data_IF_939527343853
#
_entry.id   IF_939527343853
#
_cell.length_a   1.000
_cell.length_b   1.000
_cell.length_c   1.000
_cell.angle_alpha   90.00
_cell.angle_beta   90.00
_cell.angle_gamma   90.00
#
_symmetry.space_group_name_H-M   'P 1'
#
loop_
_entity.id
_entity.type
_entity.pdbx_description
1 polymer ?
#
# COMPACT_ATOMS: atom_id res chain seq x y z
N UNK A 1 -14.71 2.76 6.88
CA UNK A 1 -13.52 1.85 6.73
C UNK A 1 -13.74 0.41 5.74
N UNK A 2 -15.13 0.04 6.30
CA UNK A 2 -15.50 -2.07 6.10
C UNK A 2 -15.74 -1.80 4.74
N UNK A 3 -16.44 -0.74 4.04
CA UNK A 3 -17.24 -1.06 2.48
C UNK A 3 -15.48 -0.58 1.61
N UNK A 4 -14.86 0.38 1.82
CA UNK A 4 -13.93 0.91 1.08
C UNK A 4 -12.53 -0.28 1.10
N UNK A 5 -12.35 -1.21 2.16
CA UNK A 5 -11.59 -2.46 1.94
C UNK A 5 -11.98 -3.34 0.98
N UNK A 6 -12.99 -3.56 0.52
CA UNK A 6 -12.23 -5.26 -0.80
C UNK A 6 -12.43 -4.17 -1.44
N UNK A 7 -12.63 -3.18 -2.27
CA UNK A 7 -12.75 -2.42 -3.55
C UNK A 7 -11.16 -2.08 -3.54
N UNK A 8 -10.15 -1.53 -2.36
CA UNK A 8 -8.84 -1.48 -2.32
C UNK A 8 -8.26 -2.60 -2.34
N UNK A 9 -8.35 -3.41 -1.72
CA UNK A 9 -7.77 -5.15 -2.15
C UNK A 9 -8.33 -5.51 -3.66
N UNK A 10 -9.19 -5.19 -4.07
CA UNK A 10 -9.20 -6.00 -5.33
C UNK A 10 -8.17 -4.78 -6.05
N UNK A 11 -8.15 -3.16 -5.98
CA UNK A 11 -7.43 -2.62 -6.81
C UNK A 11 -5.64 -2.86 -6.57
N UNK A 12 -5.11 -3.79 -5.52
CA UNK A 12 -4.01 -3.85 -4.94
C UNK A 12 -3.78 -5.33 -5.61
N UNK A 13 -4.50 -6.48 -5.90
CA UNK A 13 -4.88 -7.84 -6.35
C UNK A 13 -3.95 -7.78 -7.54
N UNK A 14 -4.20 -6.77 -8.39
CA UNK A 14 -4.05 -6.22 -9.85
C UNK A 14 -2.20 -6.13 -9.92
N UNK A 15 -2.17 -5.92 -8.76
CA UNK A 15 -0.65 -5.24 -8.69
C UNK A 15 0.22 -6.67 -7.89
N UNK A 16 -0.59 -8.16 -8.10
CA UNK A 16 -0.01 -9.16 -7.17
C UNK A 16 0.18 -9.02 -5.58
N UNK A 17 -0.51 -7.80 -4.65
CA UNK A 17 -0.25 -8.03 -3.01
C UNK A 17 -0.97 -7.53 -2.31
N UNK A 18 -0.92 -8.94 -1.95
CA UNK A 18 -2.24 -9.68 -1.22
C UNK A 18 -1.77 -8.63 0.65
N UNK A 19 -2.64 -7.80 0.59
CA UNK A 19 -2.90 -6.58 1.88
C UNK A 19 -3.69 -6.98 3.04
N UNK A 20 -3.75 -7.59 4.01
CA UNK A 20 -4.83 -7.77 4.85
C UNK A 20 -5.53 -6.99 5.37
N UNK A 21 -7.02 -7.12 5.24
CA UNK A 21 -8.01 -5.50 5.73
C UNK A 21 -7.53 -4.86 6.74
N UNK A 22 -7.05 -5.89 8.24
CA UNK A 22 -6.10 -4.86 9.10
C UNK A 22 -5.24 -3.34 8.70
N UNK A 23 -4.25 -4.40 7.92
CA UNK A 23 -2.91 -3.35 7.51
C UNK A 23 -3.57 -2.43 6.63
N UNK A 24 -4.68 -2.38 5.73
CA UNK A 24 -5.38 -1.54 5.30
C UNK A 24 -5.65 -0.26 5.89
N UNK A 25 -5.89 -0.37 6.70
CA UNK A 25 -6.49 0.91 8.34
C UNK A 25 -5.48 1.43 8.48
N UNK A 26 -3.95 0.97 8.47
CA UNK A 26 -2.37 1.72 9.00
C UNK A 26 -2.50 2.31 7.98
N UNK A 27 -2.55 1.54 6.66
CA UNK A 27 -1.85 2.38 5.37
C UNK A 27 -2.49 3.81 4.45
N UNK A 28 -3.83 3.75 5.41
CA UNK A 28 -4.64 4.99 4.64
C UNK A 28 -4.49 6.46 5.12
N UNK A 29 -3.99 5.58 5.99
CA UNK A 29 -2.77 7.85 6.83
C UNK A 29 -2.16 8.12 5.53
N UNK A 30 -0.97 7.08 5.92
CA UNK A 30 0.41 7.55 5.36
C UNK A 30 0.01 7.93 3.60
N UNK A 31 -0.38 6.61 3.02
CA UNK A 31 -1.05 6.98 1.82
C UNK A 31 -2.01 8.49 1.46
N UNK A 32 -2.53 8.80 2.41
CA UNK A 32 -3.73 10.12 2.23
C UNK A 32 -2.83 10.79 2.47
N UNK A 33 -1.44 11.28 3.48
CA UNK A 33 -1.19 12.15 3.77
C UNK A 33 0.22 12.44 2.48
N UNK A 34 0.38 11.15 1.66
CA UNK A 34 0.74 11.54 0.09
C UNK A 34 0.15 11.93 -0.98
N UNK A 35 -1.39 11.50 -0.67
CA UNK A 35 -2.30 11.83 -1.97
C UNK A 35 -2.60 13.61 -1.51
N UNK A 36 -2.42 14.59 -0.54
CA UNK A 36 -2.57 15.57 0.26
C UNK A 36 -1.29 16.10 -0.80
N UNK A 37 -0.32 15.72 -0.60
CA UNK A 37 0.82 16.49 -0.80
C UNK A 37 0.76 16.24 -2.46
N UNK A 38 0.51 15.25 -2.64
CA UNK A 38 0.60 14.98 -4.64
C UNK A 38 -0.38 15.89 -5.33
N UNK A 39 -1.51 16.42 -4.50
CA UNK A 39 -2.36 17.16 -4.99
C UNK A 39 -2.68 18.67 -4.56
N UNK A 40 -1.50 18.90 -3.82
CA UNK A 40 -0.88 20.21 -3.12
C UNK A 40 -2.57 20.53 -1.99
N UNK A 41 -3.17 20.17 -1.76
CA UNK A 41 -3.99 20.84 -1.25
C UNK A 41 -3.86 19.89 0.16
N UNK A 42 -3.00 20.69 0.63
CA UNK A 42 -2.62 20.76 2.19
C UNK A 42 -3.43 20.50 3.51
N UNK A 43 -3.96 19.56 4.13
CA UNK A 43 -4.74 19.98 5.24
C UNK A 43 -3.53 20.42 6.59
N UNK A 44 -4.37 20.91 7.46
CA UNK A 44 -3.81 21.52 8.74
C UNK A 44 -2.86 20.36 9.17
N UNK A 45 -3.11 19.15 9.31
CA UNK A 45 -2.07 17.82 9.46
C UNK A 45 -1.18 17.45 8.55
N UNK A 46 -1.48 17.39 7.27
CA UNK A 46 -0.38 17.52 6.21
C UNK A 46 1.23 18.48 6.37
N UNK A 47 0.73 20.11 6.39
CA UNK A 47 1.37 21.34 6.86
C UNK A 47 2.04 20.81 8.12
N UNK A 48 1.76 19.96 9.00
CA UNK A 48 2.51 20.03 10.55
C UNK A 48 2.86 18.61 10.15
N UNK A 49 2.91 17.82 9.26
CA UNK A 49 4.02 17.02 8.99
C UNK A 49 5.52 17.45 8.02
N UNK A 50 4.76 18.27 7.29
CA UNK A 50 5.71 18.84 6.35
C UNK A 50 6.55 19.82 6.88
N UNK A 51 6.20 20.52 8.24
CA UNK A 51 7.05 21.26 9.40
C UNK A 51 8.30 20.19 9.15
N UNK A 52 9.79 20.73 8.93
CA UNK A 52 10.68 19.84 9.34
C UNK A 52 11.10 20.67 10.94
N UNK A 53 10.64 21.24 11.63
CA UNK A 53 11.41 21.56 12.63
C UNK A 53 10.49 21.47 13.83
N UNK A 54 8.93 20.75 13.76
CA UNK A 54 7.99 20.56 14.54
C UNK A 54 7.49 19.25 14.42
N UNK A 55 6.44 18.72 15.56
CA UNK A 55 6.07 17.62 15.42
C UNK A 55 6.96 16.36 15.41
N UNK A 56 7.49 15.74 15.43
CA UNK A 56 8.34 14.60 15.81
C UNK A 56 7.27 13.76 15.82
N UNK A 57 6.15 14.08 17.19
CA UNK A 57 5.39 12.68 17.24
C UNK A 57 4.42 12.52 16.35
N UNK A 58 3.89 13.36 15.50
CA UNK A 58 3.41 12.86 14.42
C UNK A 58 4.23 12.53 13.07
N UNK A 59 5.24 12.48 12.68
CA UNK A 59 6.12 11.80 11.93
C UNK A 59 6.25 10.51 12.48
N UNK A 60 6.51 10.24 13.50
CA UNK A 60 6.83 9.02 13.94
C UNK A 60 5.78 8.07 14.15
N UNK A 61 4.75 8.86 14.44
CA UNK A 61 3.26 7.61 14.53
C UNK A 61 3.07 7.76 12.73
N UNK A 62 3.03 8.19 12.05
CA UNK A 62 2.82 8.23 10.77
C UNK A 62 3.81 7.08 9.91
N UNK A 63 5.27 6.92 10.53
CA UNK A 63 6.08 5.91 10.52
C UNK A 63 5.73 4.89 10.90
N UNK A 64 5.20 4.77 12.48
CA UNK A 64 5.32 3.28 12.51
C UNK A 64 3.92 2.78 12.13
N UNK A 65 2.88 3.42 11.74
CA UNK A 65 2.17 3.28 10.99
C UNK A 65 1.85 2.41 9.52
N UNK A 66 3.12 3.36 9.12
CA UNK A 66 3.53 2.44 7.66
C UNK A 66 4.33 1.42 8.07
N UNK A 67 4.69 1.90 8.67
CA UNK A 67 6.20 -0.04 8.90
C UNK A 67 5.13 -0.98 9.48
N UNK A 68 4.25 -1.21 10.46
CA UNK A 68 3.29 -1.58 10.91
C UNK A 68 2.12 -2.11 9.97
N UNK A 69 2.04 -1.17 8.58
CA UNK A 69 1.19 -1.25 7.71
C UNK A 69 1.82 -2.62 6.47
N UNK A 70 3.08 -2.19 6.07
CA UNK A 70 3.98 -3.00 5.75
C UNK A 70 3.93 -4.11 6.53
N UNK A 71 3.96 -4.30 7.80
CA UNK A 71 4.44 -6.24 8.56
C UNK A 71 3.38 -7.17 8.35
N UNK A 72 2.33 -6.60 7.37
CA UNK A 72 1.91 -8.01 6.62
C UNK A 72 1.54 -8.86 5.61
N UNK A 73 2.35 -7.04 4.27
CA UNK A 73 1.95 -7.39 3.65
C UNK A 73 2.57 -9.41 2.41
N UNK A 74 2.34 -9.51 1.79
CA UNK A 74 2.19 -10.69 1.29
C UNK A 74 2.85 -10.81 -0.36
N UNK A 75 3.44 -10.90 -0.54
CA UNK A 75 3.59 -10.67 -2.04
C UNK A 75 3.57 -11.95 -2.36
N UNK A 76 2.44 -12.30 -3.44
CA UNK A 76 2.82 -13.74 -4.20
C UNK A 76 3.66 -13.71 -5.24
N UNK A 77 4.60 -14.52 -4.95
CA UNK A 77 5.77 -15.09 -6.19
C UNK A 77 4.79 -15.66 -7.09
N UNK A 78 4.87 -15.24 -8.52
CA UNK A 78 4.30 -15.68 -9.61
C UNK A 78 4.94 -16.49 -9.64
N UNK A 79 4.34 -18.24 -10.10
CA UNK A 79 4.32 -19.12 -10.22
C UNK A 79 5.07 -19.44 -11.44
N UNK A 80 6.55 -19.31 -12.21
CA UNK A 80 6.15 -19.24 -13.31
C UNK A 80 6.33 -21.45 -13.71
N UNK A 81 5.31 -21.04 -14.48
CA UNK A 81 4.79 -22.31 -15.60
C UNK A 81 5.90 -22.86 -16.10
N UNK A 82 6.60 -23.47 -16.43
CA UNK A 82 7.69 -24.20 -17.31
C UNK A 82 6.72 -24.40 -18.44
N UNK A 83 7.19 -23.98 -19.75
CA UNK A 83 6.10 -24.49 -21.12
C UNK A 83 7.00 -25.47 -21.64
N UNK A 84 6.11 -26.86 -20.83
CA UNK A 84 6.00 -27.77 -21.16
C UNK A 84 5.19 -28.81 -21.81
N UNK A 85 4.55 -27.62 -22.13
CA UNK A 85 2.73 -28.42 -23.08
C UNK A 85 2.75 -28.29 -24.50
N UNK A 86 3.93 -27.78 -25.22
CA UNK A 86 4.24 -27.79 -26.72
C UNK A 86 4.47 -29.57 -27.21
N UNK A 87 4.08 -30.11 -27.50
CA UNK A 87 4.55 -31.44 -28.18
C UNK A 87 5.17 -30.41 -29.22
N UNK A 88 6.32 -31.04 -29.80
CA UNK A 88 6.80 -30.97 -30.95
C UNK A 88 6.27 -31.18 -32.42
N UNK A 89 5.89 -29.83 -33.00
CA UNK A 89 5.30 -29.86 -34.25
C UNK A 89 6.47 -30.68 -35.45
N UNK A 90 5.84 -31.74 -35.16
CA UNK A 90 6.11 -32.98 -36.40
C UNK A 90 5.36 -32.43 -37.75
N UNK A 91 6.31 -32.09 -38.57
CA UNK A 91 6.63 -31.91 -40.08
C UNK A 91 8.18 -32.28 -40.57
#
# INVERSE_FOLDING_TARGET
MYLLSPLLSKLFLKIHIKIPKKNWLFLTLPIGILFHVAIGQMTIMTKNFLNPYTHYLLKTSVLILFLLGLRGIKVKKQKHIPNILNPPEHT
#
